data_IF_849747474384
#
_entry.id   IF_849747474384
#
_cell.length_a   1.000
_cell.length_b   1.000
_cell.length_c   1.000
_cell.angle_alpha   90.00
_cell.angle_beta   90.00
_cell.angle_gamma   90.00
#
_symmetry.space_group_name_H-M   'P 1'
#
loop_
_entity.id
_entity.type
_entity.pdbx_description
1 polymer ?
#
# COMPACT_ATOMS: atom_id res chain seq x y z
N UNK A 1 -35.76 19.63 37.25
CA UNK A 1 -34.85 20.03 36.73
C UNK A 1 -34.53 19.59 35.42
N UNK A 2 -34.88 20.20 35.00
CA UNK A 2 -34.81 19.72 32.88
C UNK A 2 -33.38 19.82 33.13
N UNK A 3 -32.58 18.94 32.77
CA UNK A 3 -30.83 18.94 32.21
C UNK A 3 -31.01 20.22 31.11
N UNK A 4 -30.26 20.95 30.89
CA UNK A 4 -30.43 22.16 30.07
C UNK A 4 -30.18 21.61 28.86
N UNK A 5 -30.63 21.48 28.07
CA UNK A 5 -30.37 21.06 26.26
C UNK A 5 -29.23 21.00 26.02
N UNK A 6 -28.52 22.27 26.62
CA UNK A 6 -27.00 22.51 26.27
C UNK A 6 -25.78 21.65 26.95
N UNK A 7 -26.50 21.52 28.01
CA UNK A 7 -25.36 20.46 28.92
C UNK A 7 -25.08 19.09 28.10
N UNK A 8 -26.06 18.60 27.92
CA UNK A 8 -26.45 17.45 27.02
C UNK A 8 -25.90 17.73 25.57
N UNK A 9 -26.08 19.08 24.82
CA UNK A 9 -25.20 18.64 23.48
C UNK A 9 -23.78 18.88 23.67
N UNK A 10 -23.29 19.31 24.77
CA UNK A 10 -21.54 19.44 25.31
C UNK A 10 -20.94 18.20 25.79
N UNK A 11 -22.14 17.29 26.67
CA UNK A 11 -21.55 15.67 27.09
C UNK A 11 -21.63 15.24 25.82
N UNK A 12 -22.72 14.78 24.99
CA UNK A 12 -22.85 14.25 23.82
C UNK A 12 -22.00 14.09 22.54
N UNK A 13 -21.79 15.26 22.12
CA UNK A 13 -21.12 16.27 21.01
C UNK A 13 -19.60 16.26 21.24
N UNK A 14 -19.17 17.32 22.26
CA UNK A 14 -17.66 17.69 22.84
C UNK A 14 -17.18 16.46 23.41
N UNK A 15 -17.53 15.44 24.20
CA UNK A 15 -16.24 14.90 24.68
C UNK A 15 -16.22 13.58 23.94
N UNK A 16 -17.38 12.93 22.70
CA UNK A 16 -16.48 12.23 21.78
C UNK A 16 -15.96 12.96 20.91
N UNK A 17 -15.87 14.14 20.83
CA UNK A 17 -15.17 14.88 19.43
C UNK A 17 -13.75 14.60 20.18
N UNK A 18 -13.38 14.74 21.49
CA UNK A 18 -12.07 15.26 21.84
C UNK A 18 -11.19 13.66 22.05
N UNK A 19 -12.65 13.13 22.77
CA UNK A 19 -12.19 11.19 22.88
C UNK A 19 -11.63 10.46 21.74
N UNK A 20 -12.74 10.67 20.75
CA UNK A 20 -11.76 10.16 19.24
C UNK A 20 -10.50 10.44 18.74
N UNK A 21 -10.05 11.65 18.82
CA UNK A 21 -9.09 12.15 18.81
C UNK A 21 -8.26 11.84 19.47
N UNK A 22 -8.08 12.17 21.44
CA UNK A 22 -7.32 11.16 21.69
C UNK A 22 -7.32 9.46 21.96
N UNK A 23 -8.09 8.89 21.48
CA UNK A 23 -8.09 7.61 21.21
C UNK A 23 -6.92 7.34 19.82
N UNK A 24 -7.25 7.96 18.89
CA UNK A 24 -6.05 8.07 17.52
C UNK A 24 -4.62 8.21 17.88
N UNK A 25 -4.60 9.61 18.90
CA UNK A 25 -3.26 9.49 19.13
C UNK A 25 -2.53 9.44 20.14
N UNK A 26 -3.23 8.61 21.41
CA UNK A 26 -2.69 8.44 22.49
C UNK A 26 -2.93 6.54 22.67
N UNK A 27 -3.51 6.43 21.81
CA UNK A 27 -3.34 4.95 22.10
C UNK A 27 -2.90 4.01 21.01
N UNK A 28 -1.87 4.43 20.55
CA UNK A 28 -0.68 4.23 19.39
C UNK A 28 -0.20 3.26 20.33
N UNK A 29 0.41 3.89 21.51
CA UNK A 29 1.50 2.80 22.82
C UNK A 29 1.05 2.36 23.27
N UNK A 30 -0.47 0.94 23.32
CA UNK A 30 -1.26 0.22 23.87
C UNK A 30 -1.27 -0.79 22.79
N UNK A 31 -0.58 -2.01 22.92
CA UNK A 31 -1.08 -3.31 22.44
C UNK A 31 -2.42 -3.29 21.92
N UNK A 32 -2.18 -2.79 20.24
CA UNK A 32 -3.27 -2.99 19.48
C UNK A 32 -4.33 -3.67 19.66
N UNK A 33 -5.03 -4.02 19.52
CA UNK A 33 -6.43 -5.36 18.96
C UNK A 33 -6.68 -5.33 17.69
N UNK A 34 -7.02 -6.14 16.88
CA UNK A 34 -6.85 -6.16 15.50
C UNK A 34 -7.94 -5.19 14.91
N UNK A 35 -9.11 -5.45 15.39
CA UNK A 35 -10.24 -4.09 15.32
C UNK A 35 -10.31 -2.75 15.27
N UNK A 36 -9.20 -2.26 16.61
CA UNK A 36 -8.82 -0.88 16.25
C UNK A 36 -7.84 -0.62 15.28
N UNK A 37 -6.67 -1.15 14.97
CA UNK A 37 -5.96 -1.20 14.01
C UNK A 37 -6.45 -1.22 12.69
N UNK A 38 -6.99 -1.85 12.61
CA UNK A 38 -8.07 -1.61 11.07
C UNK A 38 -8.76 -0.10 11.18
N UNK A 39 -9.65 0.04 12.42
CA UNK A 39 -10.02 1.25 12.47
C UNK A 39 -9.21 2.75 12.06
N UNK A 40 -8.35 2.50 12.65
CA UNK A 40 -7.39 3.66 13.48
C UNK A 40 -6.71 4.20 11.65
N UNK A 41 -6.55 2.62 11.00
CA UNK A 41 -5.96 2.50 9.37
C UNK A 41 -6.30 3.68 8.62
N UNK A 42 -7.79 4.14 8.74
CA UNK A 42 -8.49 4.57 7.59
C UNK A 42 -8.26 6.17 8.19
N UNK A 43 -7.58 7.49 8.04
CA UNK A 43 -7.88 8.92 8.51
C UNK A 43 -9.02 8.99 7.84
N UNK A 44 -9.61 8.84 6.74
CA UNK A 44 -10.50 9.03 6.16
C UNK A 44 -12.19 9.07 6.73
N UNK A 45 -12.07 8.21 7.56
CA UNK A 45 -13.40 7.41 8.47
C UNK A 45 -13.96 8.94 9.10
N UNK A 46 -12.50 8.96 10.17
CA UNK A 46 -12.55 10.30 10.67
C UNK A 46 -12.60 11.72 10.37
N UNK A 47 -12.11 12.25 9.33
CA UNK A 47 -12.38 13.12 8.43
C UNK A 47 -13.69 13.27 7.86
N UNK A 48 -14.84 12.21 7.64
CA UNK A 48 -15.82 12.57 7.00
C UNK A 48 -16.54 12.53 8.54
N UNK A 49 -16.46 12.52 9.80
CA UNK A 49 -16.98 12.59 11.04
C UNK A 49 -17.02 14.08 11.26
N UNK A 50 -15.61 14.57 11.12
CA UNK A 50 -15.46 15.37 11.61
C UNK A 50 -16.08 16.70 10.28
N UNK A 51 -16.21 16.58 9.75
CA UNK A 51 -17.11 17.35 8.74
C UNK A 51 -18.53 16.91 8.27
N UNK A 52 -18.90 16.40 8.95
CA UNK A 52 -20.36 16.35 9.11
C UNK A 52 -20.67 16.80 10.68
N UNK A 53 -19.92 16.61 11.49
CA UNK A 53 -19.62 17.58 13.08
C UNK A 53 -19.97 18.99 12.60
N UNK A 54 -18.93 19.50 11.89
CA UNK A 54 -18.60 20.77 10.77
C UNK A 54 -20.62 21.43 10.69
N UNK A 55 -20.70 20.76 10.10
CA UNK A 55 -21.90 20.56 9.23
C UNK A 55 -22.75 21.04 10.63
N UNK A 56 -23.32 20.05 11.42
CA UNK A 56 -23.98 20.45 12.03
C UNK A 56 -23.76 21.51 13.45
N UNK A 57 -22.58 22.04 13.37
CA UNK A 57 -22.04 22.77 14.31
C UNK A 57 -22.38 24.22 13.46
N UNK A 58 -22.20 24.18 12.42
CA UNK A 58 -23.18 25.67 11.49
C UNK A 58 -24.73 25.60 11.30
N UNK A 59 -25.21 24.23 11.46
CA UNK A 59 -26.44 24.82 11.38
C UNK A 59 -27.12 25.31 13.00
N UNK A 60 -26.26 24.46 13.97
CA UNK A 60 -27.02 24.58 15.36
C UNK A 60 -25.94 26.11 15.79
N UNK A 61 -25.30 27.00 15.13
CA UNK A 61 -24.54 28.10 15.24
C UNK A 61 -23.56 28.18 16.29
N UNK A 62 -22.90 26.51 16.55
CA UNK A 62 -21.97 26.47 17.46
C UNK A 62 -20.36 26.94 17.55
N UNK A 63 -20.25 28.58 17.30
CA UNK A 63 -19.18 28.45 16.96
C UNK A 63 -17.79 27.99 16.80
N UNK A 64 -17.68 27.34 18.59
CA UNK A 64 -16.28 27.09 18.99
C UNK A 64 -16.27 25.45 18.43
N UNK A 65 -17.44 24.67 18.60
CA UNK A 65 -17.46 23.88 17.83
C UNK A 65 -16.89 23.35 16.47
N UNK A 66 -17.23 24.72 15.76
CA UNK A 66 -17.17 24.94 13.99
C UNK A 66 -15.21 24.83 14.19
N UNK A 67 -14.90 25.78 14.67
CA UNK A 67 -13.04 26.17 15.16
C UNK A 67 -12.42 25.01 15.00
N UNK A 68 -13.10 23.97 16.26
CA UNK A 68 -12.47 23.13 16.91
C UNK A 68 -12.81 21.74 15.18
N UNK A 69 -13.98 21.55 15.07
CA UNK A 69 -14.11 20.64 13.96
C UNK A 69 -13.63 20.52 12.55
N UNK A 70 -13.00 22.14 12.50
CA UNK A 70 -12.25 22.41 10.87
C UNK A 70 -10.53 22.05 11.37
N UNK A 71 -10.37 21.98 12.69
CA UNK A 71 -8.93 22.06 12.85
C UNK A 71 -8.85 20.43 12.77
N UNK A 72 -9.32 19.86 13.36
CA UNK A 72 -9.68 18.19 13.24
C UNK A 72 -9.64 17.78 11.84
N UNK A 73 -10.62 18.19 11.31
CA UNK A 73 -10.92 17.77 9.77
C UNK A 73 -9.30 18.35 8.92
N UNK A 74 -8.83 19.26 8.98
CA UNK A 74 -7.49 19.35 8.75
C UNK A 74 -6.10 18.87 9.05
N UNK A 75 -6.79 18.65 10.33
CA UNK A 75 -5.16 17.09 11.24
C UNK A 75 -5.35 15.86 10.21
N UNK A 76 -7.03 15.24 10.28
CA UNK A 76 -7.33 14.05 9.59
C UNK A 76 -7.02 13.78 7.71
N UNK A 77 -7.46 15.13 7.47
CA UNK A 77 -7.02 15.55 6.09
C UNK A 77 -5.36 15.37 5.91
N UNK A 78 -4.59 15.70 6.58
CA UNK A 78 -3.17 15.84 6.26
C UNK A 78 -2.66 14.53 6.59
N UNK A 79 -3.03 13.61 7.27
CA UNK A 79 -3.05 12.33 7.16
C UNK A 79 -3.28 11.30 6.23
N UNK A 80 -4.04 11.88 5.88
CA UNK A 80 -4.55 10.81 4.89
C UNK A 80 -2.98 10.91 3.72
N UNK A 81 -3.03 9.43 3.14
CA UNK A 81 -2.31 9.14 1.97
C UNK A 81 -2.36 9.73 1.11
N UNK A 82 -0.75 10.06 -0.03
CA UNK A 82 -1.02 10.88 -1.21
C UNK A 82 -0.76 10.42 -2.21
N UNK A 83 -1.44 10.77 -3.10
CA UNK A 83 -0.93 10.01 -5.35
C UNK A 83 0.52 9.60 -5.35
N UNK A 84 1.11 10.62 -4.63
CA UNK A 84 2.57 10.96 -4.67
C UNK A 84 2.98 11.37 -3.70
N UNK A 85 4.58 10.81 -3.25
CA UNK A 85 5.04 10.87 -2.21
C UNK A 85 6.49 11.00 -2.77
N UNK A 86 7.11 12.24 -2.44
CA UNK A 86 8.48 12.78 -3.11
C UNK A 86 9.41 12.32 -2.04
N UNK A 87 10.48 11.56 -1.88
CA UNK A 87 11.73 11.54 -1.28
C UNK A 87 12.62 12.81 -1.10
N UNK A 88 13.66 12.42 -0.63
CA UNK A 88 14.43 13.51 -0.72
C UNK A 88 15.81 13.47 -1.64
N UNK A 89 15.71 14.44 -2.06
CA UNK A 89 17.37 14.32 -3.41
C UNK A 89 17.77 13.25 -3.73
N UNK A 90 17.36 12.90 -5.13
CA UNK A 90 18.04 12.14 -5.89
C UNK A 90 18.68 12.62 -7.19
N UNK A 91 19.72 11.99 -7.63
CA UNK A 91 20.41 11.63 -8.91
C UNK A 91 19.53 11.03 -9.93
N UNK A 92 18.51 11.62 -10.65
CA UNK A 92 17.23 10.70 -11.70
C UNK A 92 18.04 10.83 -12.75
N UNK A 93 19.31 11.04 -13.19
CA UNK A 93 20.05 10.58 -14.58
C UNK A 93 19.99 9.30 -14.80
N UNK A 94 18.86 8.92 -14.99
CA UNK A 94 18.88 7.08 -15.29
C UNK A 94 17.97 6.39 -14.14
N UNK A 95 16.62 6.98 -13.57
CA UNK A 95 16.30 5.95 -12.42
C UNK A 95 16.17 5.15 -12.90
N UNK A 96 16.35 3.90 -11.69
CA UNK A 96 15.65 2.63 -11.92
C UNK A 96 14.21 2.36 -10.98
N UNK A 97 13.30 1.65 -12.33
CA UNK A 97 11.66 1.78 -12.30
C UNK A 97 11.33 0.59 -11.23
N UNK A 98 10.54 0.59 -10.80
CA UNK A 98 10.04 -0.51 -10.11
C UNK A 98 8.23 -0.51 -10.25
N UNK A 99 7.84 -1.13 -10.63
CA UNK A 99 6.24 -1.10 -10.71
C UNK A 99 5.51 -2.63 -9.37
N UNK A 100 4.92 -1.86 -8.41
CA UNK A 100 4.23 -2.71 -7.48
C UNK A 100 2.31 -2.73 -8.07
N UNK A 101 2.09 -4.22 -8.39
CA UNK A 101 0.20 -4.22 -8.41
C UNK A 101 -0.11 -5.07 -8.08
N UNK A 102 -1.17 -5.54 -7.28
CA UNK A 102 -2.01 -6.53 -6.36
C UNK A 102 -2.80 -6.31 -7.31
N UNK A 103 -2.65 -7.15 -8.69
CA UNK A 103 -3.69 -7.38 -9.72
C UNK A 103 -5.00 -7.68 -9.90
N UNK A 104 -5.29 -8.29 -8.70
CA UNK A 104 -6.77 -9.23 -8.05
C UNK A 104 -7.26 -10.10 -8.70
N UNK A 105 -7.15 -11.57 -8.44
CA UNK A 105 -7.13 -12.59 -8.93
C UNK A 105 -8.42 -12.64 -10.24
N UNK A 106 -9.43 -11.81 -9.98
CA UNK A 106 -10.72 -11.19 -11.30
C UNK A 106 -10.69 -10.42 -11.76
N UNK A 107 -9.33 -10.25 -11.79
CA UNK A 107 -8.71 -8.77 -12.97
C UNK A 107 -9.79 -8.87 -14.39
N UNK A 108 -10.64 -8.20 -14.73
CA UNK A 108 -11.63 -8.11 -15.75
C UNK A 108 -10.65 -7.74 -17.41
N UNK A 109 -9.64 -7.20 -17.09
CA UNK A 109 -8.98 -6.68 -18.07
C UNK A 109 -7.16 -6.57 -17.81
N UNK A 110 -6.72 -7.53 -17.38
CA UNK A 110 -5.65 -7.41 -17.56
C UNK A 110 -4.75 -7.16 -18.98
N UNK A 111 -5.47 -6.97 -20.18
CA UNK A 111 -4.61 -6.37 -21.13
C UNK A 111 -3.93 -4.60 -21.13
N UNK A 112 -5.02 -3.84 -20.07
CA UNK A 112 -4.58 -2.76 -19.81
C UNK A 112 -3.40 -2.40 -19.14
N UNK A 113 -3.44 -3.88 -17.81
CA UNK A 113 -1.99 -3.46 -17.46
C UNK A 113 -0.90 -3.72 -18.20
N UNK A 114 -1.00 -4.98 -19.29
CA UNK A 114 0.22 -5.71 -20.00
C UNK A 114 0.23 -4.59 -20.94
N UNK A 115 -0.47 -3.82 -21.68
CA UNK A 115 -0.10 -3.13 -22.44
C UNK A 115 0.34 -1.88 -21.78
N UNK A 116 -0.08 -1.14 -20.86
CA UNK A 116 0.79 -0.42 -19.84
C UNK A 116 2.33 -0.41 -19.80
N UNK A 117 2.66 -2.02 -19.48
CA UNK A 117 4.25 -2.52 -18.90
C UNK A 117 5.21 -2.29 -20.49
N UNK A 118 4.25 -2.08 -21.68
CA UNK A 118 4.44 -2.50 -23.27
C UNK A 118 5.11 -0.76 -23.44
N UNK A 119 4.37 0.34 -23.21
CA UNK A 119 4.35 1.66 -23.34
C UNK A 119 4.83 2.17 -22.37
N UNK A 120 5.39 2.11 -20.92
CA UNK A 120 5.82 2.33 -20.01
C UNK A 120 6.89 1.24 -19.34
N UNK A 121 7.88 0.72 -19.65
CA UNK A 121 8.39 -0.54 -18.81
C UNK A 121 9.10 -0.20 -17.63
N UNK A 122 9.15 -0.74 -17.05
CA UNK A 122 9.87 0.04 -15.61
C UNK A 122 11.06 -2.03 -15.37
N UNK A 123 12.50 -1.59 -14.88
CA UNK A 123 13.19 -2.32 -14.52
C UNK A 123 13.01 -3.40 -13.70
N UNK A 124 12.00 -3.42 -13.05
CA UNK A 124 11.45 -4.81 -12.18
C UNK A 124 9.81 -4.50 -12.14
N UNK A 125 8.92 -5.46 -11.99
CA UNK A 125 7.35 -5.49 -11.74
C UNK A 125 7.02 -6.48 -10.81
N UNK A 126 6.38 -6.28 -9.67
CA UNK A 126 5.85 -7.28 -8.89
C UNK A 126 4.70 -7.14 -8.58
N UNK A 127 4.02 -8.32 -8.89
CA UNK A 127 2.37 -8.46 -8.68
C UNK A 127 1.97 -9.40 -7.54
N UNK A 128 0.89 -9.09 -7.18
CA UNK A 128 0.38 -9.72 -5.72
C UNK A 128 -1.10 -10.18 -6.82
N UNK A 129 -1.52 -11.46 -6.04
CA UNK A 129 -3.04 -11.57 -6.40
C UNK A 129 -3.32 -12.25 -8.47
N UNK A 130 -2.01 -13.06 -8.68
CA UNK A 130 -1.74 -13.37 -9.80
C UNK A 130 -2.48 -14.78 -9.84
N UNK A 131 -3.41 -14.79 -10.63
CA UNK A 131 -4.21 -16.44 -11.12
C UNK A 131 -3.14 -17.39 -12.23
N UNK A 132 -3.12 -18.20 -12.18
CA UNK A 132 -2.51 -18.73 -12.91
C UNK A 132 -2.91 -18.50 -14.38
N UNK A 133 -4.37 -18.35 -15.10
CA UNK A 133 -4.18 -18.02 -16.01
C UNK A 133 -3.89 -16.42 -16.50
N UNK A 134 -3.68 -15.63 -15.24
CA UNK A 134 -3.72 -14.28 -15.66
C UNK A 134 -2.08 -14.39 -15.80
N UNK A 135 -1.39 -15.12 -14.88
CA UNK A 135 0.43 -15.34 -15.24
C UNK A 135 0.96 -16.24 -16.33
N UNK A 136 0.11 -16.89 -17.12
CA UNK A 136 0.51 -17.42 -18.46
C UNK A 136 0.31 -16.33 -19.30
N UNK A 137 -0.64 -15.26 -19.46
CA UNK A 137 -0.66 -14.16 -20.25
C UNK A 137 0.46 -13.08 -20.49
N UNK A 138 1.34 -12.95 -18.91
CA UNK A 138 2.40 -12.53 -18.87
C UNK A 138 3.61 -13.13 -19.58
N UNK A 139 3.77 -14.39 -20.35
CA UNK A 139 4.41 -14.64 -21.27
C UNK A 139 4.94 -14.11 -22.39
N UNK A 140 3.60 -13.24 -22.78
CA UNK A 140 3.56 -12.66 -24.05
C UNK A 140 4.85 -11.11 -23.93
N UNK A 141 4.89 -10.92 -22.68
CA UNK A 141 6.08 -10.04 -22.17
C UNK A 141 7.33 -10.59 -22.57
N UNK A 142 7.67 -11.74 -22.77
CA UNK A 142 9.42 -11.85 -22.54
C UNK A 142 10.39 -11.02 -22.92
N UNK A 143 9.79 -10.59 -24.38
CA UNK A 143 10.59 -9.77 -24.88
C UNK A 143 11.15 -8.76 -24.51
N UNK A 144 10.38 -8.07 -23.46
CA UNK A 144 10.85 -6.77 -22.33
C UNK A 144 11.20 -7.32 -21.25
N UNK A 145 10.25 -8.42 -20.77
CA UNK A 145 11.08 -9.24 -19.71
C UNK A 145 11.40 -10.46 -19.36
N UNK A 146 12.65 -10.61 -20.32
CA UNK A 146 12.78 -12.26 -20.37
C UNK A 146 13.63 -13.21 -19.04
N UNK A 147 13.16 -12.17 -17.39
CA UNK A 147 13.36 -12.82 -16.21
C UNK A 147 12.12 -12.68 -15.68
N UNK A 148 11.59 -13.87 -14.93
CA UNK A 148 10.59 -14.11 -14.25
C UNK A 148 10.75 -14.96 -13.37
N UNK A 149 9.90 -14.86 -12.16
CA UNK A 149 10.05 -15.96 -10.80
C UNK A 149 8.48 -15.81 -10.51
N UNK A 150 7.87 -16.91 -10.58
CA UNK A 150 6.77 -16.98 -10.87
C UNK A 150 6.10 -17.99 -11.81
N UNK A 151 5.03 -18.73 -11.50
CA UNK A 151 4.52 -19.60 -12.81
C UNK A 151 5.69 -20.68 -13.40
N UNK A 152 6.80 -21.26 -12.89
CA UNK A 152 7.42 -22.25 -13.16
C UNK A 152 6.42 -23.55 -13.10
N UNK A 153 6.48 -24.23 -13.60
CA UNK A 153 5.99 -25.51 -13.19
C UNK A 153 6.37 -26.48 -12.10
N UNK A 154 8.03 -26.31 -11.51
CA UNK A 154 7.80 -26.40 -9.78
C UNK A 154 7.60 -25.71 -8.65
N UNK A 155 7.12 -24.58 -8.98
CA UNK A 155 7.45 -23.39 -8.35
C UNK A 155 6.00 -22.79 -7.83
N UNK A 156 4.94 -23.02 -9.14
CA UNK A 156 4.00 -22.12 -8.98
C UNK A 156 3.80 -21.06 -8.69
N UNK A 157 2.52 -20.19 -8.49
CA UNK A 157 2.66 -19.03 -7.84
C UNK A 157 2.93 -19.06 -6.28
N UNK A 158 3.56 -18.84 -5.67
CA UNK A 158 3.68 -18.46 -4.42
C UNK A 158 3.46 -17.22 -3.62
N UNK A 159 1.87 -17.94 -2.84
CA UNK A 159 0.99 -16.76 -2.17
C UNK A 159 0.65 -15.95 -3.41
N UNK A 160 0.52 -16.51 -4.29
CA UNK A 160 0.04 -15.75 -5.58
C UNK A 160 0.99 -14.43 -6.20
N UNK A 161 2.36 -14.78 -6.01
CA UNK A 161 2.99 -13.82 -6.43
C UNK A 161 3.86 -13.74 -7.56
N UNK A 162 4.00 -13.08 -8.38
CA UNK A 162 4.45 -13.35 -9.75
C UNK A 162 5.38 -11.84 -9.97
N UNK A 163 6.96 -12.27 -10.58
CA UNK A 163 8.04 -10.96 -10.98
C UNK A 163 8.77 -11.53 -11.97
N UNK A 164 8.71 -9.83 -12.70
CA UNK A 164 8.82 -10.20 -14.43
C UNK A 164 9.99 -9.17 -13.74
N UNK A 165 10.62 -8.92 -14.68
CA UNK A 165 12.31 -7.92 -14.75
C UNK A 165 13.10 -8.46 -15.89
N UNK A 166 13.49 -7.04 -16.27
CA UNK A 166 14.32 -6.72 -17.15
C UNK A 166 15.87 -7.26 -17.08
N UNK A 167 16.52 -7.49 -15.75
CA UNK A 167 17.71 -7.95 -15.34
C UNK A 167 17.40 -8.91 -14.65
N UNK A 168 18.59 -9.99 -14.71
CA UNK A 168 18.24 -11.27 -14.22
C UNK A 168 18.11 -11.29 -12.66
N UNK A 169 17.17 -12.40 -12.45
CA UNK A 169 16.73 -12.82 -10.83
C UNK A 169 18.07 -14.25 -10.39
N UNK A 170 18.49 -14.12 -9.71
CA UNK A 170 19.93 -15.45 -9.32
C UNK A 170 19.07 -15.61 -7.75
N UNK A 171 19.70 -16.71 -7.51
CA UNK A 171 19.70 -17.70 -6.36
C UNK A 171 18.30 -16.88 -5.49
N UNK A 172 17.18 -17.12 -6.34
CA UNK A 172 15.70 -16.94 -5.93
C UNK A 172 15.39 -18.32 -5.20
N UNK A 173 14.66 -18.07 -3.80
CA UNK A 173 14.33 -18.89 -2.99
C UNK A 173 12.56 -18.92 -2.53
N UNK A 174 11.90 -19.85 -2.10
CA UNK A 174 10.73 -19.75 -1.22
C UNK A 174 10.95 -20.14 -0.11
N UNK A 175 10.56 -18.80 0.91
CA UNK A 175 10.32 -19.43 2.05
C UNK A 175 8.79 -19.68 2.37
N UNK A 176 8.82 -21.07 2.79
CA UNK A 176 7.63 -21.74 3.34
C UNK A 176 7.36 -21.27 4.53
N UNK A 177 6.30 -20.47 5.21
CA UNK A 177 5.90 -20.26 6.76
C UNK A 177 5.11 -21.40 6.97
N UNK A 178 5.02 -21.91 8.19
CA UNK A 178 4.29 -22.75 8.90
C UNK A 178 2.58 -22.82 8.76
N UNK A 179 1.75 -21.20 8.02
CA UNK A 179 0.50 -20.89 7.68
C UNK A 179 0.18 -20.85 6.19
N UNK A 180 1.59 -21.22 5.21
CA UNK A 180 1.02 -21.76 4.22
C UNK A 180 1.55 -20.37 2.96
N UNK A 181 2.40 -19.69 4.01
CA UNK A 181 2.03 -18.30 3.24
C UNK A 181 3.83 -18.20 2.87
N UNK A 182 3.83 -17.29 2.07
CA UNK A 182 5.26 -17.56 1.32
C UNK A 182 5.87 -16.14 0.75
N UNK A 183 7.21 -16.06 1.11
CA UNK A 183 7.91 -15.22 1.13
C UNK A 183 9.09 -15.29 -0.27
N UNK A 184 9.18 -15.03 -1.14
CA UNK A 184 10.22 -14.96 -2.18
C UNK A 184 11.28 -13.60 -1.36
N UNK A 185 12.41 -14.81 -2.15
CA UNK A 185 13.81 -13.81 -1.65
C UNK A 185 14.81 -14.41 -2.74
N UNK A 186 15.89 -13.64 -2.69
CA UNK A 186 16.82 -13.83 -4.00
C UNK A 186 17.42 -12.93 -4.50
N UNK A 187 18.43 -12.58 -5.69
CA UNK A 187 19.14 -11.25 -5.88
C UNK A 187 18.82 -10.68 -7.15
N UNK A 188 18.14 -9.61 -7.59
CA UNK A 188 17.80 -8.88 -8.84
C UNK A 188 19.20 -8.20 -8.88
N UNK A 189 19.83 -8.60 -10.92
CA UNK A 189 21.18 -8.21 -10.92
C UNK A 189 21.13 -7.27 -12.14
N UNK A 190 21.53 -5.72 -11.66
CA UNK A 190 21.43 -4.73 -12.09
C UNK A 190 22.52 -4.63 -13.34
N UNK A 191 23.69 -5.11 -12.69
CA UNK A 191 25.00 -5.44 -13.33
C UNK A 191 25.74 -5.96 -13.29
N UNK A 192 26.88 -6.62 -13.72
CA UNK A 192 27.60 -7.84 -13.68
C UNK A 192 28.23 -7.67 -12.05
N UNK A 193 28.52 -6.64 -11.36
CA UNK A 193 28.74 -6.43 -10.25
C UNK A 193 28.12 -5.30 -8.76
N UNK A 194 27.01 -5.00 -9.51
CA UNK A 194 25.46 -4.63 -8.64
C UNK A 194 24.14 -5.70 -8.84
N UNK A 195 24.12 -5.73 -7.36
CA UNK A 195 22.78 -6.62 -7.20
C UNK A 195 21.96 -5.98 -5.54
N UNK A 196 20.69 -5.71 -6.11
CA UNK A 196 19.82 -6.11 -4.52
C UNK A 196 18.91 -6.98 -4.41
N UNK A 197 19.28 -6.84 -3.18
CA UNK A 197 18.94 -8.30 -2.49
C UNK A 197 17.44 -7.92 -2.76
N UNK A 198 16.53 -8.59 -3.27
CA UNK A 198 15.14 -8.72 -3.54
C UNK A 198 14.14 -9.77 -2.12
N UNK A 199 12.98 -9.06 -1.45
CA UNK A 199 12.23 -9.74 -0.70
C UNK A 199 10.65 -9.75 -1.04
N UNK A 200 9.76 -10.31 -1.43
CA UNK A 200 8.64 -10.37 -1.51
C UNK A 200 7.61 -10.78 -0.65
N UNK A 201 6.60 -10.50 -0.10
CA UNK A 201 5.57 -11.35 0.48
C UNK A 201 3.78 -10.34 0.06
N UNK A 202 2.99 -11.32 0.19
CA UNK A 202 1.98 -10.91 0.12
C UNK A 202 1.06 -11.59 1.50
N UNK A 203 1.42 -10.83 2.76
CA UNK A 203 0.74 -11.76 3.57
C UNK A 203 -0.72 -11.28 3.38
N UNK A 204 -1.35 -12.04 4.32
CA UNK A 204 -3.26 -11.99 4.29
C UNK A 204 -3.72 -10.90 4.77
N UNK A 205 -4.56 -10.11 4.29
CA UNK A 205 -5.81 -9.33 4.73
C UNK A 205 -5.88 -9.53 6.29
N UNK A 206 -6.09 -8.56 6.88
CA UNK A 206 -6.52 -8.79 8.68
C UNK A 206 -7.89 -8.61 8.42
N UNK A 207 -8.74 -9.10 7.79
CA UNK A 207 -10.30 -9.47 7.94
C UNK A 207 -10.62 -10.22 9.29
N UNK A 208 -9.91 -10.97 9.61
CA UNK A 208 -10.33 -11.24 11.34
C UNK A 208 -9.21 -11.18 12.06
N UNK A 209 -9.52 -11.53 13.52
CA UNK A 209 -7.87 -12.28 14.41
C UNK A 209 -7.00 -12.66 13.69
N UNK A 210 -7.11 -13.89 14.05
CA UNK A 210 -6.40 -14.61 13.27
C UNK A 210 -5.39 -14.33 11.77
N UNK A 211 -6.35 -13.82 11.14
CA UNK A 211 -5.44 -13.30 10.01
C UNK A 211 -4.54 -12.14 10.15
N UNK A 212 -5.19 -11.35 10.97
CA UNK A 212 -4.05 -10.07 11.52
C UNK A 212 -3.20 -10.75 12.69
N UNK A 213 -3.08 -11.88 13.11
CA UNK A 213 -1.90 -12.34 13.44
C UNK A 213 -0.89 -12.61 12.86
N UNK A 214 -1.47 -13.92 11.60
CA UNK A 214 -0.44 -14.08 10.52
C UNK A 214 -0.08 -13.03 9.73
N UNK A 215 -1.22 -12.46 9.48
CA UNK A 215 0.00 -11.17 8.61
C UNK A 215 1.18 -10.49 10.07
N UNK A 216 0.86 -10.16 10.70
CA UNK A 216 1.98 -9.91 11.78
C UNK A 216 3.03 -10.91 11.90
N UNK A 217 2.88 -12.49 12.06
CA UNK A 217 3.53 -13.00 12.34
C UNK A 217 4.58 -13.28 10.81
N UNK A 218 3.91 -13.45 9.71
CA UNK A 218 4.64 -13.33 8.23
C UNK A 218 5.45 -11.82 7.96
N UNK A 219 5.08 -10.50 8.51
CA UNK A 219 5.97 -8.83 8.83
C UNK A 219 7.05 -9.49 9.80
N UNK A 220 6.72 -10.04 10.58
CA UNK A 220 8.16 -10.42 11.66
C UNK A 220 8.92 -11.34 10.86
N UNK A 221 8.59 -12.34 10.05
CA UNK A 221 9.59 -13.76 9.62
C UNK A 221 10.13 -12.90 8.39
N UNK A 222 9.83 -11.75 7.89
CA UNK A 222 10.46 -11.40 6.84
C UNK A 222 11.32 -10.35 7.30
N UNK A 223 11.36 -9.88 8.62
CA UNK A 223 12.82 -9.70 9.37
C UNK A 223 13.73 -10.20 9.73
N UNK A 224 13.23 -11.23 10.09
CA UNK A 224 14.33 -12.44 10.51
C UNK A 224 14.71 -12.90 9.02
N UNK A 225 14.38 -13.04 8.10
CA UNK A 225 14.86 -13.50 6.47
C UNK A 225 15.91 -12.12 6.58
N UNK A 226 15.51 -10.90 6.32
CA UNK A 226 16.09 -9.83 5.89
C UNK A 226 17.56 -9.96 7.07
N UNK A 227 17.70 -10.13 7.80
CA UNK A 227 18.41 -10.33 8.86
C UNK A 227 19.86 -11.21 8.99
N UNK A 228 19.25 -12.35 8.54
CA UNK A 228 19.79 -13.74 8.27
C UNK A 228 20.64 -13.71 6.92
N UNK A 229 19.79 -12.68 5.86
CA UNK A 229 20.62 -12.87 4.92
C UNK A 229 20.85 -11.40 4.29
N UNK A 230 22.38 -10.85 5.32
CA UNK A 230 22.56 -9.24 4.95
C UNK A 230 23.06 -8.86 4.04
N UNK A 231 22.18 -7.79 3.32
CA UNK A 231 23.13 -7.63 2.24
C UNK A 231 23.12 -5.71 2.20
N UNK A 232 24.14 -5.41 1.10
CA UNK A 232 24.49 -3.66 1.35
C UNK A 232 22.58 -3.14 1.28
N UNK A 233 22.18 -3.74 -0.34
CA UNK A 233 21.51 -3.22 -0.68
C UNK A 233 20.24 -4.34 -0.37
N UNK A 234 19.15 -3.80 0.34
CA UNK A 234 17.96 -4.75 0.71
C UNK A 234 16.99 -3.84 -0.03
N UNK A 235 15.88 -4.34 -1.01
CA UNK A 235 14.32 -4.20 -1.37
C UNK A 235 13.35 -5.15 -0.49
N UNK A 236 12.44 -4.30 0.12
CA UNK A 236 11.26 -5.42 0.17
C UNK A 236 9.87 -4.95 0.13
N UNK A 237 9.08 -5.13 -1.36
CA UNK A 237 8.13 -4.69 -1.90
C UNK A 237 7.33 -6.01 -1.70
N UNK A 238 5.57 -5.28 -2.12
CA UNK A 238 4.31 -6.17 -2.25
C UNK A 238 3.42 -5.69 -1.40
N UNK A 239 2.47 -6.12 -1.13
CA UNK A 239 0.68 -5.40 -0.92
C UNK A 239 1.14 -6.21 0.67
N UNK A 240 1.50 -5.88 2.08
CA UNK A 240 1.44 -5.82 2.73
C UNK A 240 0.39 -6.06 3.88
N UNK A 241 -1.08 -5.27 3.33
CA UNK A 241 -1.95 -5.75 3.97
C UNK A 241 -2.30 -4.73 5.54
N UNK A 242 -1.00 -3.97 5.32
CA UNK A 242 -0.55 -3.19 6.73
C UNK A 242 -0.94 -1.58 6.02
N UNK A 243 -1.72 -0.97 7.11
CA UNK A 243 -1.86 0.39 6.75
C UNK A 243 -0.14 1.17 7.28
N UNK A 244 0.13 2.58 6.14
CA UNK A 244 1.43 2.72 6.89
C UNK A 244 0.54 3.80 7.93
N UNK A 245 -0.06 4.29 8.81
CA UNK A 245 -1.04 4.67 10.08
C UNK A 245 -1.25 3.33 11.09
N UNK A 246 -1.05 2.34 11.01
CA UNK A 246 -1.25 1.40 11.76
C UNK A 246 0.61 1.07 12.76
N UNK A 247 0.59 1.60 14.07
CA UNK A 247 1.67 1.08 14.74
C UNK A 247 2.65 0.49 14.77
N UNK A 248 2.52 -0.73 14.15
CA UNK A 248 3.58 -1.65 13.36
C UNK A 248 4.34 -1.29 12.82
N UNK A 249 4.22 -0.56 11.60
CA UNK A 249 4.25 0.12 10.23
C UNK A 249 5.49 0.58 10.54
N UNK A 250 5.31 1.53 11.95
CA UNK A 250 7.14 2.51 11.98
C UNK A 250 7.94 1.63 13.22
N UNK A 251 7.17 0.39 13.69
CA UNK A 251 8.22 -0.66 14.40
C UNK A 251 9.19 -1.78 13.54
N UNK A 252 8.89 -1.84 12.35
CA UNK A 252 9.22 -3.24 11.41
C UNK A 252 10.10 -2.19 10.41
N UNK A 253 11.51 -2.97 9.80
CA UNK A 253 12.27 -3.19 9.23
C UNK A 253 12.92 -1.52 9.54
N UNK A 254 13.68 -1.97 10.74
CA UNK A 254 14.20 -0.40 11.26
C UNK A 254 15.60 -0.02 10.43
N UNK A 255 15.52 0.77 9.88
CA UNK A 255 16.86 1.53 8.80
C UNK A 255 16.59 1.33 7.40
N UNK A 256 15.18 0.74 7.26
CA UNK A 256 14.73 1.24 5.79
C UNK A 256 14.31 2.33 5.23
N UNK A 257 14.35 2.65 4.74
CA UNK A 257 13.27 4.02 4.20
C UNK A 257 11.88 3.68 3.19
N UNK A 258 11.27 4.35 3.29
CA UNK A 258 9.72 3.83 2.73
C UNK A 258 8.96 5.20 2.61
N UNK A 259 8.06 5.21 1.33
CA UNK A 259 7.47 6.46 0.85
C UNK A 259 5.93 6.04 0.89
N UNK A 260 5.19 5.98 1.81
CA UNK A 260 4.16 5.63 1.61
C UNK A 260 2.71 6.10 0.54
N UNK A 261 1.88 5.35 -0.19
CA UNK A 261 1.03 6.05 -0.86
C UNK A 261 -0.23 5.43 -1.30
N UNK A 262 -0.86 6.37 -1.68
CA UNK A 262 -2.39 5.86 -1.22
C UNK A 262 -2.70 4.54 -2.32
N UNK A 263 -2.73 3.05 -2.24
CA UNK A 263 -3.12 2.30 -2.96
C UNK A 263 -5.04 1.58 -3.19
N UNK A 264 -5.21 1.17 -1.71
CA UNK A 264 -6.24 0.37 -1.79
C UNK A 264 -7.29 1.30 -0.71
N UNK A 265 -8.70 1.65 -0.70
CA UNK A 265 -9.57 0.75 -2.13
C UNK A 265 -9.58 1.45 -3.25
N UNK A 266 -9.41 1.18 -4.16
CA UNK A 266 -10.02 1.42 -6.03
C UNK A 266 -11.10 1.20 -5.71
N UNK A 267 -12.19 1.98 -5.25
CA UNK A 267 -13.21 0.92 -5.23
C UNK A 267 -14.24 1.62 -6.50
N UNK A 268 -13.97 2.26 -7.53
CA UNK A 268 -14.39 2.21 -8.44
C UNK A 268 -13.90 1.33 -10.21
N UNK A 269 -12.66 0.73 -9.75
CA UNK A 269 -12.29 -0.18 -10.60
C UNK A 269 -12.36 -1.72 -9.78
N UNK A 270 -13.40 -1.90 -9.32
CA UNK A 270 -14.58 -3.33 -9.15
C UNK A 270 -15.25 -3.59 -9.03
N UNK A 271 -16.05 -2.18 -10.11
CA UNK A 271 -17.64 -2.56 -10.04
C UNK A 271 -17.76 -2.59 -11.59
N UNK A 272 -18.14 -4.21 -11.64
CA UNK A 272 -18.57 -4.07 -13.36
C UNK A 272 -20.04 -4.11 -13.46
N UNK A 273 -20.64 -3.43 -14.43
CA UNK A 273 -21.62 -3.22 -15.22
C UNK A 273 -22.63 -2.22 -14.80
N UNK A 274 -22.25 -0.57 -14.32
CA UNK A 274 -22.81 0.64 -14.29
C UNK A 274 -22.03 1.53 -15.79
N UNK A 275 -22.22 1.48 -17.01
CA UNK A 275 -22.15 2.40 -17.60
C UNK A 275 -21.97 1.70 -19.50
N UNK A 276 -22.91 1.17 -19.52
CA UNK A 276 -23.67 1.47 -21.01
C UNK A 276 -24.29 2.35 -21.46
N UNK A 277 -24.91 3.22 -20.63
CA UNK A 277 -25.70 4.43 -21.23
C UNK A 277 -25.18 5.87 -20.54
N UNK A 278 -23.64 6.55 -20.14
CA UNK A 278 -23.53 7.76 -19.70
C UNK A 278 -22.14 7.61 -20.43
N UNK A 279 -21.63 8.39 -21.32
CA UNK A 279 -20.49 8.55 -21.71
C UNK A 279 -18.79 8.33 -20.98
N UNK A 280 -18.48 7.31 -21.39
CA UNK A 280 -17.37 6.45 -20.29
C UNK A 280 -15.87 7.25 -20.16
N UNK A 281 -16.19 8.83 -19.91
CA UNK A 281 -14.89 9.28 -20.41
C UNK A 281 -14.48 10.43 -18.85
N UNK A 282 -15.28 10.47 -17.92
CA UNK A 282 -14.60 10.98 -16.88
C UNK A 282 -15.24 10.62 -15.26
N UNK A 283 -15.68 9.32 -15.31
CA UNK A 283 -15.96 9.04 -13.83
C UNK A 283 -15.33 8.72 -13.26
N UNK A 284 -15.18 9.66 -11.61
CA UNK A 284 -14.33 9.59 -10.04
C UNK A 284 -12.86 8.60 -10.45
N UNK A 285 -12.08 8.92 -10.37
CA UNK A 285 -11.20 7.54 -9.64
C UNK A 285 -10.91 7.89 -8.26
N UNK A 286 -11.44 6.85 -7.40
CA UNK A 286 -11.22 7.05 -6.02
C UNK A 286 -9.98 7.98 -5.24
N UNK A 287 -10.63 9.34 -4.37
CA UNK A 287 -9.39 10.06 -4.32
C UNK A 287 -8.35 9.87 -3.34
N UNK A 288 -7.65 9.78 -3.64
CA UNK A 288 -6.24 9.20 -2.59
C UNK A 288 -6.70 9.54 -0.93
N UNK A 289 -7.36 10.71 -0.86
CA UNK A 289 -7.16 11.21 0.77
C UNK A 289 -8.58 10.15 1.34
N UNK A 290 -9.06 9.12 0.30
CA UNK A 290 -10.36 8.40 0.88
C UNK A 290 -9.30 6.99 0.80
N UNK A 291 -8.53 6.59 0.44
CA UNK A 291 -7.68 5.37 0.48
C UNK A 291 -6.67 5.19 1.96
N UNK A 292 -6.22 4.19 1.43
CA UNK A 292 -4.65 3.98 2.81
C UNK A 292 -3.68 3.28 1.87
N UNK A 293 -2.72 3.32 2.76
CA UNK A 293 -1.33 2.77 1.52
C UNK A 293 -0.91 1.79 2.62
N UNK A 294 -0.90 0.03 1.97
CA UNK A 294 -0.95 -0.86 2.09
C UNK A 294 0.23 -1.32 1.05
N UNK A 295 0.12 -1.37 -0.19
CA UNK A 295 1.34 -1.42 -0.89
C UNK A 295 2.76 -1.04 -0.69
N UNK A 296 3.35 -1.69 -0.12
CA UNK A 296 4.93 -1.03 0.50
C UNK A 296 5.94 -1.47 -0.33
N UNK A 297 7.15 -0.24 -0.62
CA UNK A 297 8.67 -0.99 -0.97
C UNK A 297 9.28 -0.09 0.34
N UNK A 298 9.82 -0.70 0.64
CA UNK A 298 10.91 -0.50 1.45
C UNK A 298 12.58 -0.76 1.29
N UNK A 299 13.21 0.33 1.14
CA UNK A 299 14.61 0.34 0.72
C UNK A 299 15.72 0.45 2.24
N UNK A 300 16.66 -0.35 2.04
CA UNK A 300 17.89 -0.19 2.91
C UNK A 300 19.11 -0.02 1.55
N UNK A 301 19.79 0.87 1.50
CA UNK A 301 20.73 0.93 0.99
C UNK A 301 21.85 2.06 1.01
N UNK A 302 23.12 2.07 0.74
CA UNK A 302 24.20 3.02 1.09
C UNK A 302 24.16 3.35 -0.78
N UNK A 303 23.78 3.18 -1.40
CA UNK A 303 24.10 4.10 -2.82
C UNK A 303 23.00 4.37 -3.34
N UNK A 304 21.22 3.91 -3.28
CA UNK A 304 20.22 3.94 -3.57
C UNK A 304 19.26 4.58 -2.58
N UNK A 305 18.41 5.74 -3.51
CA UNK A 305 17.36 6.21 -2.30
C UNK A 305 15.84 5.91 -3.15
N UNK A 306 15.16 5.94 -2.52
CA UNK A 306 13.69 6.31 -2.85
C UNK A 306 13.26 7.52 -2.91
N UNK A 307 13.64 7.94 -4.57
CA UNK A 307 13.11 9.44 -4.82
C UNK A 307 11.49 9.32 -4.94
N UNK A 308 10.92 9.20 -5.81
CA UNK A 308 9.48 8.62 -5.94
C UNK A 308 8.40 7.66 -5.76
N UNK A 309 8.01 7.86 -4.90
CA UNK A 309 6.38 7.00 -5.68
C UNK A 309 4.96 7.53 -5.79
N UNK A 310 4.34 6.64 -6.45
CA UNK A 310 3.32 7.37 -7.39
C UNK A 310 2.43 6.18 -7.57
N UNK A 311 0.90 6.20 -7.53
CA UNK A 311 -0.18 5.46 -7.60
C UNK A 311 -0.40 5.94 -9.02
N UNK A 312 -1.06 5.08 -9.72
CA UNK A 312 -1.82 5.28 -11.16
C UNK A 312 -3.40 5.10 -11.10
N UNK A 313 -3.62 5.89 -11.05
CA UNK A 313 -5.22 5.94 -11.30
C UNK A 313 -5.90 5.53 -12.73
N UNK A 314 -5.20 5.46 -13.72
CA UNK A 314 -5.80 5.18 -15.28
C UNK A 314 -5.68 3.76 -15.43
N UNK A 315 -5.19 3.09 -14.47
CA UNK A 315 -4.97 1.60 -14.45
C UNK A 315 -6.04 0.87 -13.85
N UNK A 316 -7.53 0.21 -14.44
CA UNK A 316 -8.50 -0.22 -13.70
C UNK A 316 -8.45 -1.74 -14.16
N UNK A 317 -9.73 -2.37 -13.22
CA UNK A 317 -9.73 -3.75 -13.27
C UNK A 317 -9.15 -4.55 -11.73
N UNK A 318 -8.63 -3.67 -11.16
CA UNK A 318 -8.28 -4.01 -9.38
C UNK A 318 -8.64 -2.78 -8.32
N UNK A 319 -9.12 -3.74 -7.10
CA UNK A 319 -9.37 -2.97 -6.41
C UNK A 319 -8.27 -2.17 -5.67
N UNK A 320 -6.97 -2.52 -6.32
CA UNK A 320 -5.64 -1.43 -6.04
C UNK A 320 -5.38 -0.80 -7.15
N UNK A 321 -4.41 -0.05 -6.55
CA UNK A 321 -3.68 0.75 -7.79
C UNK A 321 -2.64 0.71 -7.80
N UNK A 322 -1.63 0.37 -9.04
CA UNK A 322 -0.74 -0.06 -9.92
C UNK A 322 0.21 1.19 -8.79
N UNK A 323 1.80 1.19 -8.30
CA UNK A 323 2.35 1.97 -7.80
C UNK A 323 3.44 1.98 -8.45
N UNK A 324 4.04 2.80 -9.42
CA UNK A 324 5.27 3.39 -9.62
C UNK A 324 6.21 3.73 -9.15
N UNK A 325 7.64 3.13 -8.66
CA UNK A 325 8.42 3.72 -7.93
C UNK A 325 10.06 4.08 -8.60
N UNK A 326 10.80 5.15 -8.24
CA UNK A 326 12.10 5.64 -8.74
C UNK A 326 13.18 5.32 -7.87
N UNK A 327 14.03 4.44 -8.12
CA UNK A 327 15.13 4.34 -7.07
C UNK A 327 16.16 5.10 -7.53
N UNK A 328 16.85 6.14 -7.02
CA UNK A 328 18.09 7.10 -7.96
C UNK A 328 19.49 6.68 -7.11
N UNK A 329 20.62 7.21 -7.14
CA UNK A 329 21.81 7.35 -6.38
C UNK A 329 21.54 8.82 -5.35
N UNK A 330 22.03 7.98 -4.54
CA UNK A 330 22.17 8.82 -3.30
C UNK A 330 23.23 10.08 -3.27
N UNK A 331 23.41 11.42 -3.13
CA UNK A 331 23.94 12.26 -2.81
C UNK A 331 24.82 12.00 -1.80
#
# INVERSE_FOLDING_TARGET
MEPNLKWIVWLLVVFPVFLLAAIWTSLIPIKMNWWLENLLAYPFLFLVYYLLLTVYAIVCRQKILILVAIILCAGFYSLTPKHVNQGEVCRTDNPIELLQFNLYYSNPDVNAFMNYLIQHPADLVVLQEVSPEQGERFYTLDDIYPYRYGGQPAVGYPSSQLILSQHPLKAVTVFHTPDAQNIIHGEWQLTPTQSIQIVTAHPTSPRSKELWYRRNALIRTIETVVEQYPSPDTLVIGDFNLSSKAPLFDEILPGFTTLPVASWPNLMASWPNWTDSISANQWFSTPAFSMIAIDHTWLKSDQWALCSRQSIAEIKGSDHLPIRTKLGVKY
#
